data_IF_757450029403
#
_entry.id   IF_757450029403
#
_cell.length_a   1.000
_cell.length_b   1.000
_cell.length_c   1.000
_cell.angle_alpha   90.00
_cell.angle_beta   90.00
_cell.angle_gamma   90.00
#
_symmetry.space_group_name_H-M   'P 1'
#
loop_
_entity.id
_entity.type
_entity.pdbx_description
1 polymer ?
#
# COMPACT_ATOMS: atom_id res chain seq x y z
N UNK A 1 -18.70 0.08 19.44
CA UNK A 1 -17.12 -0.09 19.26
C UNK A 1 -16.66 0.27 17.72
N UNK A 2 -15.93 1.40 17.78
CA UNK A 2 -15.04 1.89 16.44
C UNK A 2 -13.72 1.41 16.56
N UNK A 3 -13.66 0.46 15.41
CA UNK A 3 -12.17 -0.04 15.27
C UNK A 3 -12.40 -0.13 13.47
N UNK A 4 -10.88 0.02 13.37
CA UNK A 4 -10.44 0.39 11.79
C UNK A 4 -10.81 -1.34 11.60
N UNK A 5 -11.00 -1.29 10.15
CA UNK A 5 -11.28 -2.39 9.35
C UNK A 5 -10.38 -2.87 8.35
N UNK A 6 -9.11 -4.00 8.46
CA UNK A 6 -8.30 -3.75 7.19
C UNK A 6 -9.09 -4.63 6.19
N UNK A 7 -8.13 -3.17 5.28
CA UNK A 7 -8.59 -3.30 3.94
C UNK A 7 -8.68 -4.75 2.84
N UNK A 8 -7.67 -5.45 3.75
CA UNK A 8 -7.16 -6.80 2.82
C UNK A 8 -7.69 -8.29 3.60
N UNK A 9 -8.11 -8.21 4.65
CA UNK A 9 -8.70 -9.38 5.56
C UNK A 9 -10.32 -9.18 5.38
N UNK A 10 -10.49 -7.90 5.45
CA UNK A 10 -12.11 -7.44 6.49
C UNK A 10 -12.55 -7.57 7.28
N UNK A 11 -11.62 -7.60 8.40
CA UNK A 11 -11.54 -8.19 9.55
C UNK A 11 -11.16 -6.70 10.16
N UNK A 12 -11.85 -6.64 11.45
CA UNK A 12 -11.39 -5.72 13.00
C UNK A 12 -10.15 -5.84 13.02
N UNK A 13 -9.51 -4.82 13.03
CA UNK A 13 -7.50 -4.29 13.26
C UNK A 13 -7.61 -4.58 15.17
N UNK A 14 -7.30 -5.80 15.24
CA UNK A 14 -7.53 -6.05 17.41
C UNK A 14 -5.67 -5.81 17.37
N UNK A 15 -5.57 -4.62 17.37
CA UNK A 15 -4.09 -4.11 17.74
C UNK A 15 -3.49 -2.76 16.76
N UNK A 16 -2.18 -3.01 16.20
CA UNK A 16 -1.88 -1.83 15.81
C UNK A 16 -1.96 -1.91 14.58
N UNK A 17 -2.66 -1.13 13.99
CA UNK A 17 -2.93 -0.41 12.62
C UNK A 17 -2.09 0.51 11.67
N UNK A 18 -1.82 -0.16 10.42
CA UNK A 18 -0.84 0.52 9.48
C UNK A 18 -2.02 1.38 8.73
N UNK A 19 -1.72 2.48 9.02
CA UNK A 19 -2.36 3.38 8.22
C UNK A 19 -1.68 3.63 6.99
N UNK A 20 -1.53 3.25 5.43
CA UNK A 20 -0.94 3.41 4.46
C UNK A 20 -2.39 3.56 3.02
N UNK A 21 -1.50 4.22 2.18
CA UNK A 21 -2.74 4.53 1.11
C UNK A 21 -4.45 4.94 1.12
N UNK A 22 -4.39 5.53 2.36
CA UNK A 22 -5.68 6.51 2.79
C UNK A 22 -6.21 5.02 3.11
N UNK A 23 -6.09 4.29 4.11
CA UNK A 23 -6.59 2.51 4.07
C UNK A 23 -6.13 1.90 5.52
N UNK A 24 -6.81 1.08 6.21
CA UNK A 24 -6.04 0.80 7.24
C UNK A 24 -5.99 -0.96 7.04
N UNK A 25 -4.77 -0.83 7.52
CA UNK A 25 -3.70 -2.41 7.47
C UNK A 25 -4.01 -3.01 8.75
N UNK A 26 -3.56 -4.31 8.75
CA UNK A 26 -3.09 -5.26 9.95
C UNK A 26 -1.75 -5.15 9.26
N UNK A 27 -0.65 -5.11 10.47
CA UNK A 27 0.84 -5.70 10.27
C UNK A 27 0.94 -6.37 9.61
N UNK A 28 0.37 -7.67 10.22
CA UNK A 28 0.70 -8.83 9.14
C UNK A 28 0.26 -8.80 8.05
N UNK A 29 -1.00 -8.11 7.13
CA UNK A 29 -1.61 -7.47 6.13
C UNK A 29 -0.85 -6.83 5.39
N UNK A 30 -0.11 -6.00 5.46
CA UNK A 30 0.64 -4.95 5.36
C UNK A 30 1.68 -5.16 4.31
N UNK A 31 1.57 -6.17 3.07
CA UNK A 31 2.39 -6.50 2.61
C UNK A 31 2.90 -6.61 1.35
N UNK A 32 4.13 -6.36 0.17
CA UNK A 32 4.21 -5.86 -0.84
C UNK A 32 3.42 -7.10 -2.00
N UNK A 33 2.01 -6.45 -3.04
CA UNK A 33 1.08 -7.45 -3.68
C UNK A 33 2.06 -8.26 -4.40
N UNK A 34 3.03 -8.24 -5.41
CA UNK A 34 3.99 -8.70 -5.82
C UNK A 34 4.82 -9.93 -5.26
N UNK A 35 5.29 -9.77 -4.35
CA UNK A 35 6.27 -10.76 -3.52
C UNK A 35 6.32 -11.25 -1.77
N UNK A 36 5.57 -10.94 -1.66
CA UNK A 36 4.54 -10.84 -0.25
C UNK A 36 5.20 -10.50 0.74
N UNK A 37 6.36 -9.81 0.58
CA UNK A 37 7.28 -9.35 1.31
C UNK A 37 6.79 -8.09 2.86
N UNK A 38 6.65 -8.51 4.03
CA UNK A 38 6.13 -7.33 5.15
C UNK A 38 6.31 -6.06 4.86
N UNK A 39 5.94 -5.19 4.72
CA UNK A 39 6.23 -3.96 4.38
C UNK A 39 5.88 -3.18 5.94
N UNK A 40 6.44 -2.24 5.93
CA UNK A 40 5.82 -1.34 7.28
C UNK A 40 6.19 0.32 6.78
N UNK A 41 5.69 0.72 7.54
CA UNK A 41 5.86 2.82 7.15
C UNK A 41 7.03 3.28 7.34
N UNK A 42 7.98 2.79 7.74
CA UNK A 42 9.50 3.11 7.43
C UNK A 42 10.08 1.92 6.22
N UNK A 43 9.35 1.03 5.40
CA UNK A 43 9.99 0.87 4.32
C UNK A 43 9.01 1.85 3.28
N UNK A 44 10.14 2.05 2.24
CA UNK A 44 9.81 2.81 0.83
C UNK A 44 8.65 1.34 -0.40
N UNK A 45 7.84 2.05 0.05
CA UNK A 45 6.80 1.31 -1.23
C UNK A 45 6.02 2.52 -1.74
N UNK A 46 5.34 1.51 -2.91
CA UNK A 46 4.29 2.74 -3.32
C UNK A 46 2.72 1.63 -3.74
N UNK A 47 2.03 2.57 -3.87
CA UNK A 47 0.69 2.41 -4.45
C UNK A 47 0.22 1.84 -6.17
N UNK A 48 0.01 0.39 -5.63
CA UNK A 48 -0.07 -0.44 -7.36
C UNK A 48 -1.61 -0.97 -7.02
N UNK A 49 -2.35 -0.51 -8.28
CA UNK A 49 -3.88 -1.12 -7.87
C UNK A 49 -4.36 -1.50 -6.88
N UNK A 50 -4.67 -0.05 -5.93
CA UNK A 50 -4.84 0.03 -4.34
C UNK A 50 -4.44 -0.83 -3.64
N UNK A 51 -3.13 -1.25 -3.54
CA UNK A 51 -2.25 -2.35 -3.11
C UNK A 51 -0.66 -1.68 -3.19
N UNK A 52 -0.17 -2.45 -1.49
CA UNK A 52 1.01 -1.61 -1.76
C UNK A 52 2.06 -2.68 -2.56
N UNK A 53 3.19 -2.11 -3.11
CA UNK A 53 4.60 -2.93 -3.58
C UNK A 53 5.70 -2.69 -2.58
N UNK A 54 6.76 -2.75 -3.11
CA UNK A 54 7.95 -2.70 -2.29
C UNK A 54 8.72 -2.02 -3.78
N UNK A 55 9.61 -1.38 -3.34
CA UNK A 55 10.21 -0.48 -4.49
C UNK A 55 11.04 -1.35 -5.18
N UNK A 56 11.45 -2.78 -4.33
CA UNK A 56 12.11 -3.57 -5.68
C UNK A 56 11.31 -4.11 -6.82
N UNK A 57 9.75 -4.36 -6.15
CA UNK A 57 9.13 -5.23 -7.62
C UNK A 57 8.98 -3.94 -8.10
N UNK A 58 8.37 -2.67 -7.84
CA UNK A 58 8.00 -1.66 -8.43
C UNK A 58 9.58 -1.05 -9.78
N UNK A 59 10.80 -1.45 -9.31
CA UNK A 59 11.79 -1.28 -10.36
C UNK A 59 11.78 -2.36 -11.07
N UNK A 60 11.05 -3.35 -11.03
CA UNK A 60 11.10 -3.98 -12.24
C UNK A 60 9.43 -3.74 -13.19
N UNK A 61 9.16 -2.97 -12.87
CA UNK A 61 8.14 -2.77 -13.52
C UNK A 61 7.87 -2.10 -15.24
N UNK A 62 6.93 -2.31 -15.97
CA UNK A 62 8.04 -1.08 -17.18
C UNK A 62 7.33 0.27 -17.14
N UNK A 63 8.70 0.98 -17.42
CA UNK A 63 9.12 2.31 -17.41
C UNK A 63 7.36 3.33 -17.89
N UNK A 64 6.70 2.38 -18.66
CA UNK A 64 5.35 3.68 -19.45
C UNK A 64 4.45 2.93 -17.85
N UNK A 65 4.27 2.13 -17.31
CA UNK A 65 3.28 2.32 -16.13
C UNK A 65 4.18 2.83 -14.75
N UNK A 66 5.19 2.99 -14.62
CA UNK A 66 6.07 3.96 -14.04
C UNK A 66 5.47 5.57 -14.54
N UNK A 67 5.65 5.75 -15.26
CA UNK A 67 5.14 7.40 -15.23
C UNK A 67 3.69 7.52 -15.43
N UNK A 68 2.64 6.19 -15.74
CA UNK A 68 1.63 6.10 -15.38
C UNK A 68 1.12 6.69 -13.54
N UNK A 69 1.71 6.27 -13.08
CA UNK A 69 1.70 6.08 -11.57
C UNK A 69 2.19 7.18 -11.15
N UNK A 70 3.02 7.68 -11.20
CA UNK A 70 3.77 9.21 -10.91
C UNK A 70 2.49 10.56 -11.42
N UNK A 71 2.47 10.38 -12.83
CA UNK A 71 1.15 11.08 -13.03
C UNK A 71 -0.39 10.82 -12.07
N UNK A 72 -0.56 9.95 -11.98
CA UNK A 72 -2.22 9.58 -10.80
C UNK A 72 -1.63 9.58 -10.06
N UNK A 73 -0.70 9.94 -9.40
CA UNK A 73 -0.10 10.26 -7.79
C UNK A 73 -0.22 11.90 -7.53
N UNK A 74 0.94 12.52 -8.78
CA UNK A 74 0.73 13.96 -8.75
C UNK A 74 -0.99 14.69 -9.06
N UNK A 75 -1.77 13.90 -9.74
CA UNK A 75 -3.11 14.05 -9.62
C UNK A 75 -3.60 14.27 -8.79
N UNK A 76 -3.71 12.88 -7.28
CA UNK A 76 -4.32 12.99 -6.18
C UNK A 76 -3.65 13.20 -5.23
N UNK A 77 -2.33 13.91 -5.56
CA UNK A 77 -1.85 14.60 -3.82
C UNK A 77 -2.14 16.11 -4.60
N UNK A 78 -2.87 16.67 -5.33
CA UNK A 78 -3.28 18.43 -5.21
C UNK A 78 -4.52 18.32 -4.67
N UNK A 79 -4.89 18.16 -3.12
CA UNK A 79 -6.16 18.73 -2.68
C UNK A 79 -5.86 18.50 -1.37
#
# INVERSE_FOLDING_TARGET
LFGDVCYHCNRVIEGDVVSALNKAWCVGCFSCSTCNNKLTLKNKFVEFDMKPVCKKCYEKFPLELKKRLKKLAETLGHK
#
